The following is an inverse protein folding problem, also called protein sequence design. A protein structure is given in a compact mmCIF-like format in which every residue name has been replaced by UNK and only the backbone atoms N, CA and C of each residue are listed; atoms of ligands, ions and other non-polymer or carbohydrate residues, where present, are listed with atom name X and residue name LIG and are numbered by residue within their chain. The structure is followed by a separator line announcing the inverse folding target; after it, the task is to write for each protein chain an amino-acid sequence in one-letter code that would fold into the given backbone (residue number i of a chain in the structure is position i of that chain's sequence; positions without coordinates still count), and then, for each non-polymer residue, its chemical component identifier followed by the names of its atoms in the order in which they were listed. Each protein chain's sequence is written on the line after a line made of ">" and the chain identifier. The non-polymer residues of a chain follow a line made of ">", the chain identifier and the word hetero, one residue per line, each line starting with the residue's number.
data_IF_032899452441
#
_entry.id   IF_032899452441
#
_cell.length_a   1.000
_cell.length_b   1.000
_cell.length_c   1.000
_cell.angle_alpha   90.00
_cell.angle_beta   90.00
_cell.angle_gamma   90.00
#
_symmetry.space_group_name_H-M   'P 1'
#
loop_
_entity.id
_entity.type
_entity.pdbx_description
1 polymer ?
#
# COMPACT_ATOMS: atom_id res chain seq x y z
N UNK A 1 -10.28 21.03 4.40
CA UNK A 1 -8.98 21.48 4.32
C UNK A 1 -7.99 20.47 4.33
N UNK A 2 -6.74 20.70 3.16
CA UNK A 2 -5.75 19.26 3.03
C UNK A 2 -5.00 19.76 4.31
N UNK A 3 -4.17 18.31 4.75
CA UNK A 3 -2.72 19.17 5.80
C UNK A 3 -1.83 19.32 5.17
N UNK A 4 -1.53 20.38 6.40
CA UNK A 4 -0.24 21.47 5.87
C UNK A 4 0.96 20.58 5.30
N UNK A 5 1.23 19.83 6.17
CA UNK A 5 2.63 19.26 5.90
C UNK A 5 2.16 18.35 4.68
N UNK A 6 1.31 17.68 4.12
CA UNK A 6 1.12 17.28 2.76
C UNK A 6 1.12 18.34 2.12
N UNK A 7 0.33 19.24 2.26
CA UNK A 7 0.38 20.59 1.21
C UNK A 7 1.82 21.25 0.34
N UNK A 8 3.00 21.19 1.36
CA UNK A 8 3.70 21.87 1.55
C UNK A 8 4.81 20.92 0.98
N UNK A 9 4.92 19.36 1.15
CA UNK A 9 5.96 18.13 0.73
C UNK A 9 5.38 17.62 -0.14
N UNK A 10 4.33 17.42 0.00
CA UNK A 10 3.61 16.63 -1.09
C UNK A 10 3.70 15.07 -0.78
N UNK A 11 3.92 15.08 0.70
CA UNK A 11 3.92 13.73 0.99
C UNK A 11 3.75 13.70 2.89
N UNK A 12 3.72 12.79 3.65
CA UNK A 12 3.95 12.80 5.26
C UNK A 12 3.94 11.32 5.48
N UNK A 13 4.71 11.07 6.80
CA UNK A 13 5.19 9.44 7.13
C UNK A 13 4.70 9.89 8.38
N UNK A 14 3.73 8.51 8.49
CA UNK A 14 2.68 8.40 9.64
C UNK A 14 3.79 7.23 10.40
N UNK A 15 4.36 7.34 11.22
CA UNK A 15 4.90 5.85 11.93
C UNK A 15 3.41 4.96 12.92
N UNK A 16 3.65 4.06 13.03
CA UNK A 16 2.80 3.53 14.33
C UNK A 16 0.69 3.66 13.51
N UNK A 17 0.89 3.87 12.45
CA UNK A 17 -0.36 4.21 12.04
C UNK A 17 -1.42 2.86 12.56
N UNK A 18 -1.02 1.78 11.30
CA UNK A 18 -1.48 0.21 11.39
C UNK A 18 -1.05 -0.57 12.69
N UNK A 19 -1.77 -1.45 13.57
CA UNK A 19 -1.27 -1.80 14.52
C UNK A 19 -0.29 -2.83 14.22
N UNK A 20 1.11 -2.96 14.68
CA UNK A 20 2.08 -3.74 14.37
C UNK A 20 1.85 -5.53 14.39
N UNK A 21 0.73 -5.67 15.27
CA UNK A 21 0.56 -7.35 15.42
C UNK A 21 -0.40 -7.70 14.15
N UNK A 22 -1.24 -6.57 13.89
CA UNK A 22 -2.07 -6.48 12.51
C UNK A 22 -1.11 -6.58 11.36
N UNK A 23 0.14 -6.06 10.94
CA UNK A 23 0.80 -5.80 10.40
C UNK A 23 1.86 -7.28 10.02
N UNK A 24 2.28 -7.63 11.13
CA UNK A 24 3.10 -8.94 11.00
C UNK A 24 2.04 -10.12 10.63
N UNK A 25 1.16 -9.80 11.09
CA UNK A 25 0.11 -11.24 10.37
C UNK A 25 -0.09 -10.85 9.06
N UNK A 26 -0.16 -10.05 8.82
CA UNK A 26 -0.13 -9.93 7.20
C UNK A 26 0.57 -10.29 6.62
N UNK A 27 2.17 -9.55 7.21
CA UNK A 27 3.60 -10.06 6.47
C UNK A 27 3.53 -11.59 6.62
N UNK A 28 3.05 -12.30 7.17
CA UNK A 28 3.63 -13.54 7.59
C UNK A 28 2.61 -14.68 6.34
N UNK A 29 1.06 -14.00 6.32
CA UNK A 29 0.51 -14.51 5.27
C UNK A 29 1.14 -13.85 4.26
N UNK A 30 1.44 -12.75 3.59
CA UNK A 30 1.89 -12.59 2.53
C UNK A 30 3.39 -13.56 2.02
N UNK A 31 4.26 -13.90 2.84
CA UNK A 31 5.21 -14.70 2.53
C UNK A 31 4.56 -16.25 2.58
N UNK A 32 3.84 -16.95 2.79
CA UNK A 32 3.16 -18.14 3.26
C UNK A 32 2.46 -18.37 1.53
N UNK A 33 1.40 -17.41 1.62
CA UNK A 33 0.29 -17.82 0.54
C UNK A 33 0.74 -16.73 -0.92
N UNK A 34 1.35 -15.20 -0.19
CA UNK A 34 1.79 -14.83 -1.75
C UNK A 34 2.71 -14.90 -2.64
N UNK A 35 3.40 -15.80 -2.41
CA UNK A 35 5.15 -16.11 -2.73
C UNK A 35 4.54 -17.46 -3.84
N UNK A 36 3.85 -17.33 -4.77
CA UNK A 36 3.82 -18.51 -5.60
C UNK A 36 4.55 -18.30 -6.88
N UNK A 37 4.14 -18.76 -7.88
CA UNK A 37 4.30 -19.04 -9.33
C UNK A 37 2.92 -18.18 -9.73
N UNK A 38 1.75 -18.68 -9.07
CA UNK A 38 0.25 -17.88 -9.67
C UNK A 38 0.81 -15.94 -8.92
N UNK A 39 0.96 -15.70 -8.32
CA UNK A 39 1.24 -14.52 -7.63
C UNK A 39 2.45 -13.92 -8.46
N UNK A 40 3.45 -14.34 -9.22
CA UNK A 40 4.75 -13.48 -9.79
C UNK A 40 4.31 -13.26 -10.76
N UNK A 41 4.64 -11.72 -11.27
CA UNK A 41 4.54 -10.88 -11.98
C UNK A 41 5.94 -10.11 -12.32
N UNK A 42 6.35 -10.22 -14.15
CA UNK A 42 7.60 -9.09 -14.29
C UNK A 42 6.86 -8.00 -14.88
N UNK A 43 7.20 -6.96 -14.83
CA UNK A 43 6.77 -5.50 -15.82
C UNK A 43 8.03 -5.18 -15.78
N UNK A 44 8.30 -3.87 -16.88
CA UNK A 44 8.97 -2.49 -16.94
C UNK A 44 8.83 -1.93 -15.84
N UNK A 45 7.85 -1.87 -14.74
CA UNK A 45 7.37 -0.77 -13.55
C UNK A 45 8.59 -1.20 -12.12
N UNK A 46 8.35 -2.87 -11.82
CA UNK A 46 8.54 -3.47 -10.98
C UNK A 46 10.14 -4.18 -10.85
N UNK A 47 10.08 -4.64 -12.09
CA UNK A 47 11.13 -5.99 -12.03
C UNK A 47 10.04 -7.11 -12.03
N UNK A 48 10.53 -8.12 -10.93
CA UNK A 48 9.93 -9.46 -10.67
C UNK A 48 9.22 -9.41 -9.33
N UNK A 49 8.29 -9.48 -8.99
CA UNK A 49 7.68 -9.02 -8.06
C UNK A 49 6.29 -10.28 -7.61
N UNK A 50 5.57 -10.32 -6.64
CA UNK A 50 4.65 -10.84 -6.46
C UNK A 50 3.45 -10.70 -6.07
N UNK A 51 2.51 -10.43 -6.39
CA UNK A 51 1.12 -10.22 -6.10
C UNK A 51 0.21 -10.14 -5.56
N UNK A 52 -0.21 -10.45 -4.13
CA UNK A 52 -1.21 -11.17 -3.17
C UNK A 52 -2.43 -11.49 -3.74
N UNK A 53 -2.74 -12.50 -3.82
CA UNK A 53 -3.57 -13.03 -4.51
C UNK A 53 -5.42 -12.73 -3.37
N UNK A 54 -4.97 -12.13 -2.13
CA UNK A 54 -6.07 -12.26 -1.80
C UNK A 54 -6.56 -11.02 -1.28
N UNK A 55 -7.91 -10.71 -2.16
CA UNK A 55 -8.76 -9.29 -2.19
C UNK A 55 -9.50 -8.68 -1.17
N UNK A 56 -9.95 -9.77 0.11
CA UNK A 56 -10.34 -9.28 0.97
C UNK A 56 -9.85 -8.56 1.63
N UNK A 57 -8.41 -8.86 2.42
CA UNK A 57 -7.30 -8.30 2.88
C UNK A 57 -6.96 -7.25 2.73
N UNK A 58 -6.95 -6.70 0.95
CA UNK A 58 -7.03 -5.88 0.69
C UNK A 58 -7.63 -4.59 0.86
N UNK A 59 -9.01 -5.38 1.09
CA UNK A 59 -10.47 -4.32 0.84
C UNK A 59 -10.51 -3.76 2.22
N UNK A 60 -10.26 -5.11 3.54
CA UNK A 60 -10.19 -4.40 4.62
C UNK A 60 -9.09 -3.39 5.21
N UNK A 61 -7.46 -3.09 4.21
CA UNK A 61 -7.05 -2.13 4.35
C UNK A 61 -7.63 -1.04 3.95
N UNK A 62 -8.07 -1.02 2.59
CA UNK A 62 -8.63 0.29 1.89
C UNK A 62 -9.67 0.70 3.09
N UNK A 63 -10.86 -0.14 3.45
CA UNK A 63 -11.86 0.65 4.40
C UNK A 63 -11.10 1.57 5.89
N UNK A 64 -10.22 0.45 5.87
CA UNK A 64 -9.44 0.99 7.56
C UNK A 64 -8.65 2.38 7.26
N UNK A 65 -7.82 2.25 5.62
CA UNK A 65 -7.10 3.74 5.54
C UNK A 65 -8.14 4.79 5.32
N UNK A 66 -9.04 4.93 4.17
CA UNK A 66 -9.82 5.80 3.78
C UNK A 66 -10.37 6.53 4.87
N UNK A 67 -11.25 5.86 5.98
CA UNK A 67 -11.57 6.22 7.62
C UNK A 67 -10.40 7.02 8.19
N UNK A 68 -9.41 7.04 8.25
CA UNK A 68 -7.96 7.68 8.57
C UNK A 68 -8.00 8.95 7.72
N UNK A 69 -7.19 8.17 6.44
CA UNK A 69 -7.08 9.16 5.50
C UNK A 69 -8.08 10.37 5.46
N UNK A 70 -9.15 10.35 5.69
CA UNK A 70 -10.26 11.26 5.20
C UNK A 70 -9.91 12.23 6.48
N UNK A 71 -9.47 11.84 7.68
CA UNK A 71 -9.56 12.77 9.08
C UNK A 71 -7.98 13.39 9.12
N UNK A 72 -7.02 12.20 8.63
CA UNK A 72 -5.71 13.08 8.38
C UNK A 72 -5.41 13.99 6.91
N UNK A 73 -6.02 14.03 6.13
CA UNK A 73 -5.72 15.46 4.93
C UNK A 73 -6.43 16.48 4.93
N UNK A 74 -8.18 15.98 5.98
CA UNK A 74 -8.60 16.98 6.16
C UNK A 74 -10.28 17.17 5.30
N UNK A 75 -10.17 16.24 3.94
CA UNK A 75 -10.85 16.15 2.57
C UNK A 75 -11.41 14.97 2.63
N UNK A 76 -13.09 15.38 2.30
CA UNK A 76 -13.72 13.78 1.86
C UNK A 76 -13.34 12.68 0.96
N UNK A 77 -12.47 11.43 1.54
CA UNK A 77 -11.95 10.95 0.55
C UNK A 77 -13.02 10.00 -0.08
N UNK A 78 -12.68 9.07 -1.47
CA UNK A 78 -13.61 7.83 -1.60
C UNK A 78 -12.54 6.63 -1.85
N UNK A 79 -12.69 5.26 -1.39
CA UNK A 79 -11.55 4.52 -2.22
C UNK A 79 -12.20 4.29 -3.10
N UNK A 80 -10.94 3.54 -3.79
CA UNK A 80 -10.76 3.56 -5.27
C UNK A 80 -10.18 2.01 -5.37
N UNK A 81 -8.72 1.42 -4.95
CA UNK A 81 -8.56 0.07 -4.80
C UNK A 81 -7.13 0.01 -4.11
N UNK A 82 -7.04 -1.18 -3.67
CA UNK A 82 -5.45 -1.08 -2.89
C UNK A 82 -5.33 -2.84 -3.13
N UNK A 83 -3.70 -3.15 -2.90
CA UNK A 83 -3.46 -4.22 -3.06
C UNK A 83 -1.79 -4.64 -2.53
N UNK A 84 -1.39 -5.64 -1.98
CA UNK A 84 -0.24 -5.95 -1.51
C UNK A 84 0.62 -6.49 -2.70
N UNK A 85 1.96 -6.63 -2.33
CA UNK A 85 2.76 -6.81 -3.03
C UNK A 85 4.26 -7.22 -2.16
N UNK A 86 4.71 -7.61 -2.57
CA UNK A 86 6.24 -8.66 -1.80
C UNK A 86 7.45 -7.89 -3.30
N UNK A 87 7.80 -7.07 -3.01
CA UNK A 87 9.02 -6.77 -3.65
C UNK A 87 10.85 -8.00 -3.02
N UNK A 88 11.20 -8.36 -4.22
CA UNK A 88 12.01 -9.30 -4.16
C UNK A 88 13.77 -8.41 -4.18
N UNK A 89 14.42 -9.36 -3.68
CA UNK A 89 15.73 -8.45 -3.85
C UNK A 89 16.23 -7.69 -4.81
N UNK A 90 15.69 -7.94 -6.32
CA UNK A 90 16.66 -7.29 -7.63
C UNK A 90 15.05 -6.16 -7.88
N UNK A 91 14.00 -6.23 -7.47
CA UNK A 91 12.39 -5.42 -7.67
C UNK A 91 12.74 -4.49 -7.28
N UNK A 92 11.96 -3.66 -8.41
CA UNK A 92 12.27 -1.85 -8.43
C UNK A 92 11.16 -1.15 -8.21
N UNK A 93 10.87 -0.42 -8.50
CA UNK A 93 9.55 0.69 -8.65
C UNK A 93 10.10 2.40 -9.46
N UNK A 94 9.43 2.38 -10.56
CA UNK A 94 10.26 3.13 -11.07
C UNK A 94 9.71 4.60 -10.89
N UNK A 95 9.90 5.78 -10.59
CA UNK A 95 9.30 7.01 -10.81
C UNK A 95 8.28 7.44 -11.57
N UNK A 96 7.18 7.34 -11.13
CA UNK A 96 5.96 7.66 -11.69
C UNK A 96 4.93 8.21 -10.87
N UNK A 97 3.74 8.88 -11.53
CA UNK A 97 2.67 9.44 -10.81
C UNK A 97 1.60 8.53 -11.31
N UNK A 98 0.76 8.60 -10.25
CA UNK A 98 -0.32 7.61 -9.92
C UNK A 98 -1.57 8.07 -10.93
N UNK A 99 -2.49 7.02 -11.13
CA UNK A 99 -3.51 7.69 -12.20
C UNK A 99 -4.39 8.36 -11.57
N UNK A 100 -5.45 9.85 -11.81
CA UNK A 100 -6.57 10.37 -11.68
C UNK A 100 -6.93 10.14 -10.41
N UNK A 101 -7.54 9.44 -10.42
CA UNK A 101 -8.59 8.43 -9.81
C UNK A 101 -7.88 7.97 -8.21
N UNK A 102 -6.42 7.73 -8.06
CA UNK A 102 -5.90 7.67 -7.08
C UNK A 102 -5.12 9.60 -6.61
N UNK A 103 -5.51 10.10 -6.23
CA UNK A 103 -5.45 11.49 -6.04
C UNK A 103 -4.69 11.72 -4.60
N UNK A 104 -5.27 10.76 -3.46
CA UNK A 104 -4.45 10.49 -2.50
C UNK A 104 -3.96 8.86 -2.36
N UNK A 105 -2.50 8.92 -2.28
CA UNK A 105 -1.99 7.56 -2.27
C UNK A 105 -1.65 7.23 -0.83
N UNK A 106 -1.43 6.22 -0.41
CA UNK A 106 -1.03 5.97 0.63
C UNK A 106 0.34 4.23 0.63
N UNK A 107 1.39 4.14 1.22
CA UNK A 107 1.63 2.92 0.82
C UNK A 107 1.91 2.07 2.51
N UNK A 108 1.69 1.38 2.66
CA UNK A 108 1.87 0.64 4.33
C UNK A 108 2.80 -0.39 4.16
N UNK A 109 3.80 0.11 5.14
CA UNK A 109 5.27 -1.24 5.27
C UNK A 109 4.91 -2.32 5.73
N UNK A 110 4.45 -3.45 5.49
CA UNK A 110 4.14 -4.42 6.40
C UNK A 110 5.56 -5.49 7.45
N UNK A 111 6.57 -5.38 6.59
CA UNK A 111 7.47 -6.18 7.00
C UNK A 111 8.35 -6.17 5.77
N UNK A 112 9.66 -6.43 6.09
CA UNK A 112 11.00 -6.66 5.74
C UNK A 112 11.91 -8.00 6.55
N UNK A 113 12.72 -8.68 5.36
CA UNK A 113 13.83 -9.33 6.10
C UNK A 113 14.95 -8.60 6.13
#
# INVERSE_FOLDING_TARGET
>A
MINRQLLEKGYMIVNGFVNPEYCHELYQDLLKDGRTENTFMCDDFHGAVHNHPNPVAAVEILHYMTKYMTDLVEESLFPTYSYMRIYNKDSFLIKHTDRPACEISATVHLGSD
#
